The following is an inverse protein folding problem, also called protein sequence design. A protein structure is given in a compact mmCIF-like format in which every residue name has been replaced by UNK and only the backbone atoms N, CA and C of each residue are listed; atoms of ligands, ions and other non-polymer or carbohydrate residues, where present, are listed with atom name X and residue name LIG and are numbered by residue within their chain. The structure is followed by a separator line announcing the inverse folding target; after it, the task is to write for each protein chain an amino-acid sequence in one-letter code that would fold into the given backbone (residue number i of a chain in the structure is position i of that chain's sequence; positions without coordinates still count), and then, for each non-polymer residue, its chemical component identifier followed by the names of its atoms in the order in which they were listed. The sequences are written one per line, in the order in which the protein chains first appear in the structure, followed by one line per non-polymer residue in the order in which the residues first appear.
data_IF_347549516619
#
_entry.id   IF_347549516619
#
_cell.length_a   1.000
_cell.length_b   1.000
_cell.length_c   1.000
_cell.angle_alpha   90.00
_cell.angle_beta   90.00
_cell.angle_gamma   90.00
#
_symmetry.space_group_name_H-M   'P 1'
#
loop_
_entity.id
_entity.type
_entity.pdbx_description
1 polymer ?
#
# COMPACT_ATOMS: atom_id res chain seq x y z
N UNK A 1 -64.12 19.87 -21.58
CA UNK A 1 -63.91 19.56 -22.96
C UNK A 1 -62.84 18.62 -23.56
N UNK A 2 -62.46 17.64 -24.02
CA UNK A 2 -61.35 17.11 -24.34
C UNK A 2 -61.25 17.65 -26.09
N UNK A 3 -60.74 16.77 -26.95
CA UNK A 3 -59.10 16.34 -27.17
C UNK A 3 -58.21 17.22 -27.56
N UNK A 4 -57.13 16.53 -28.38
CA UNK A 4 -56.02 15.03 -29.03
C UNK A 4 -54.64 15.28 -28.55
N UNK A 5 -54.36 14.27 -28.29
CA UNK A 5 -54.04 13.08 -28.77
C UNK A 5 -52.26 13.11 -29.95
N UNK A 6 -51.62 12.63 -29.42
CA UNK A 6 -50.76 11.45 -30.27
C UNK A 6 -49.91 10.23 -29.39
N UNK A 7 -49.90 9.15 -29.84
CA UNK A 7 -49.51 8.17 -29.42
C UNK A 7 -48.44 7.38 -29.74
N UNK A 8 -47.65 6.88 -28.71
CA UNK A 8 -46.37 5.69 -29.51
C UNK A 8 -46.03 4.88 -28.48
N UNK A 9 -46.56 3.37 -29.32
CA UNK A 9 -46.73 2.53 -28.73
C UNK A 9 -44.98 1.62 -28.90
N UNK A 10 -44.51 0.83 -28.15
CA UNK A 10 -43.78 0.12 -28.52
C UNK A 10 -44.05 -1.16 -27.72
N UNK A 11 -44.12 -2.52 -28.37
CA UNK A 11 -44.58 -3.71 -27.62
C UNK A 11 -43.57 -4.66 -26.90
N UNK A 12 -43.86 -5.33 -25.81
CA UNK A 12 -43.05 -6.27 -25.75
C UNK A 12 -43.45 -7.84 -26.08
N UNK A 13 -42.17 -8.66 -26.34
CA UNK A 13 -42.79 -10.53 -26.38
C UNK A 13 -41.45 -10.61 -25.48
N UNK A 14 -41.99 -11.23 -24.30
CA UNK A 14 -41.70 -12.47 -23.60
C UNK A 14 -41.52 -13.90 -24.20
N UNK A 15 -40.34 -14.42 -24.16
CA UNK A 15 -39.89 -15.90 -24.81
C UNK A 15 -39.80 -16.69 -24.23
N UNK A 16 -40.21 -17.45 -23.09
CA UNK A 16 -39.66 -18.18 -22.25
C UNK A 16 -39.61 -19.79 -23.01
N UNK A 17 -39.15 -20.31 -23.04
CA UNK A 17 -39.28 -22.08 -22.62
C UNK A 17 -38.67 -22.83 -21.13
N UNK A 18 -39.40 -23.69 -21.00
CA UNK A 18 -39.82 -24.15 -19.41
C UNK A 18 -38.66 -25.68 -19.68
N UNK A 19 -38.29 -26.13 -18.43
CA UNK A 19 -38.10 -27.62 -18.22
C UNK A 19 -36.53 -28.23 -18.09
N UNK A 20 -35.64 -28.94 -17.57
CA UNK A 20 -36.09 -29.55 -16.16
C UNK A 20 -35.31 -30.01 -15.80
N UNK A 21 -35.52 -30.70 -14.46
CA UNK A 21 -34.63 -31.14 -13.50
C UNK A 21 -33.80 -32.02 -12.91
N UNK A 22 -32.61 -31.89 -12.38
CA UNK A 22 -31.57 -32.91 -12.44
C UNK A 22 -30.54 -32.14 -11.18
N UNK A 23 -30.16 -33.03 -10.28
CA UNK A 23 -29.53 -32.35 -9.27
C UNK A 23 -27.63 -33.14 -9.43
N UNK A 24 -27.19 -32.51 -8.31
CA UNK A 24 -25.70 -32.39 -8.47
C UNK A 24 -24.78 -34.19 -8.43
N UNK A 25 -23.82 -33.44 -9.60
CA UNK A 25 -22.95 -34.58 -9.77
C UNK A 25 -21.65 -34.02 -9.01
N UNK A 26 -20.95 -34.45 -8.31
CA UNK A 26 -19.97 -34.23 -7.42
C UNK A 26 -19.07 -35.27 -8.52
N UNK A 27 -18.04 -34.61 -9.58
CA UNK A 27 -17.33 -35.65 -9.77
C UNK A 27 -15.58 -35.22 -9.20
N UNK A 28 -15.34 -36.30 -8.62
CA UNK A 28 -13.68 -36.01 -8.27
C UNK A 28 -12.95 -36.25 -9.19
N UNK A 29 -11.80 -35.30 -9.65
CA UNK A 29 -10.73 -34.96 -10.31
C UNK A 29 -9.96 -34.82 -9.53
N UNK A 30 -8.88 -35.51 -9.85
CA UNK A 30 -7.64 -35.82 -9.12
C UNK A 30 -6.21 -34.82 -8.96
N UNK A 31 -5.68 -34.40 -8.17
CA UNK A 31 -4.44 -33.71 -7.82
C UNK A 31 -3.61 -33.34 -9.14
N UNK A 32 -4.27 -31.86 -9.89
CA UNK A 32 -3.14 -31.10 -10.54
C UNK A 32 -2.76 -30.21 -9.42
N UNK A 33 -1.10 -30.04 -8.54
CA UNK A 33 -0.42 -29.09 -7.92
C UNK A 33 -0.43 -28.23 -8.90
N UNK A 34 -1.44 -27.04 -9.34
CA UNK A 34 -1.07 -25.65 -9.89
C UNK A 34 0.26 -25.00 -9.19
N UNK A 35 1.74 -25.36 -9.54
CA UNK A 35 2.50 -24.60 -8.95
C UNK A 35 2.29 -23.46 -9.87
N UNK A 36 2.35 -22.42 -9.15
CA UNK A 36 1.74 -21.39 -9.58
C UNK A 36 3.59 -21.03 -9.85
N UNK A 37 4.05 -21.15 -11.11
CA UNK A 37 4.97 -20.67 -11.50
C UNK A 37 4.95 -19.04 -11.58
N UNK A 38 5.36 -18.74 -10.63
CA UNK A 38 6.21 -16.67 -10.49
C UNK A 38 6.93 -16.85 -11.48
N UNK A 39 6.97 -16.30 -12.73
CA UNK A 39 7.29 -15.85 -14.02
C UNK A 39 8.52 -14.54 -12.89
N UNK A 40 9.72 -15.40 -12.59
CA UNK A 40 10.36 -13.84 -12.23
C UNK A 40 11.12 -13.92 -13.34
N UNK A 41 10.85 -13.10 -14.62
CA UNK A 41 11.65 -12.39 -15.51
C UNK A 41 13.27 -12.28 -14.51
N UNK A 42 14.20 -13.01 -14.80
CA UNK A 42 15.24 -13.23 -14.59
C UNK A 42 15.94 -14.51 -14.72
N UNK A 43 17.42 -15.07 -14.89
CA UNK A 43 17.92 -16.56 -14.71
C UNK A 43 17.39 -16.67 -13.66
N UNK A 44 16.44 -18.19 -13.18
CA UNK A 44 16.92 -18.88 -11.55
C UNK A 44 17.59 -18.77 -11.01
N UNK A 45 17.49 -18.26 -9.76
CA UNK A 45 18.64 -17.89 -8.37
C UNK A 45 19.38 -19.64 -8.15
N UNK A 46 18.66 -20.65 -8.52
CA UNK A 46 19.29 -21.72 -8.96
C UNK A 46 20.80 -22.15 -10.24
N UNK A 47 20.27 -21.60 -11.33
CA UNK A 47 20.94 -21.21 -12.25
C UNK A 47 22.41 -20.22 -11.97
N UNK A 48 22.06 -19.67 -11.18
CA UNK A 48 23.29 -18.31 -11.26
C UNK A 48 24.61 -19.04 -10.58
N UNK A 49 25.40 -18.23 -10.98
CA UNK A 49 27.09 -18.57 -10.70
C UNK A 49 26.97 -17.82 -8.90
N UNK A 50 28.12 -18.25 -8.56
CA UNK A 50 28.23 -17.76 -7.27
C UNK A 50 28.21 -16.45 -7.14
N UNK A 51 29.38 -15.51 -8.36
CA UNK A 51 29.53 -14.33 -8.86
C UNK A 51 28.42 -13.33 -8.97
N UNK A 52 27.41 -13.84 -9.65
CA UNK A 52 25.97 -13.43 -10.15
C UNK A 52 25.12 -13.20 -8.96
N UNK A 53 24.93 -13.75 -8.23
CA UNK A 53 24.48 -14.76 -6.83
C UNK A 53 24.94 -13.73 -5.80
N UNK A 54 26.94 -13.42 -5.65
CA UNK A 54 27.31 -12.10 -4.80
C UNK A 54 26.79 -10.75 -5.55
N UNK A 55 26.46 -10.33 -6.19
CA UNK A 55 26.01 -9.70 -7.27
C UNK A 55 24.84 -8.91 -7.15
N UNK A 56 24.19 -9.76 -7.32
CA UNK A 56 22.58 -9.47 -6.72
C UNK A 56 22.13 -9.43 -5.12
N UNK A 57 23.21 -9.93 -4.57
CA UNK A 57 23.27 -9.32 -3.04
C UNK A 57 23.76 -7.99 -2.66
N UNK A 58 24.83 -7.80 -3.52
CA UNK A 58 25.00 -6.57 -3.60
C UNK A 58 24.44 -5.51 -4.02
N UNK A 59 23.64 -5.65 -5.13
CA UNK A 59 22.48 -4.91 -5.36
C UNK A 59 21.47 -4.57 -4.61
N UNK A 60 20.90 -5.31 -3.54
CA UNK A 60 19.69 -5.33 -3.00
C UNK A 60 20.76 -4.59 -1.80
N UNK A 61 22.04 -4.83 -1.49
CA UNK A 61 22.50 -3.89 -0.39
C UNK A 61 22.83 -2.37 -0.58
N UNK A 62 23.11 -2.03 -1.68
CA UNK A 62 23.06 -0.74 -2.82
C UNK A 62 21.76 -0.07 -2.10
N UNK A 63 20.08 -0.85 -1.99
CA UNK A 63 19.19 -0.12 -2.58
C UNK A 63 18.78 0.29 -1.18
N UNK A 64 19.46 1.12 -0.04
CA UNK A 64 19.23 1.53 1.14
C UNK A 64 18.22 0.29 1.65
N UNK A 65 19.18 -0.86 1.98
CA UNK A 65 18.64 -2.14 2.86
C UNK A 65 18.72 -1.73 4.32
N UNK A 66 17.52 -2.18 4.93
CA UNK A 66 17.08 -2.14 6.26
C UNK A 66 18.07 -3.26 7.45
N UNK A 67 17.94 -3.00 8.58
CA UNK A 67 19.09 -3.92 9.46
C UNK A 67 18.97 -5.16 9.28
N UNK A 68 18.09 -5.14 9.16
CA UNK A 68 17.58 -7.00 9.13
C UNK A 68 17.97 -7.38 7.78
N UNK A 69 17.72 -7.03 6.52
CA UNK A 69 18.43 -7.41 5.32
C UNK A 69 20.08 -7.31 5.18
N UNK A 70 20.45 -6.46 5.75
CA UNK A 70 22.16 -5.91 5.66
C UNK A 70 22.79 -7.52 6.31
N UNK A 71 22.08 -7.56 7.77
CA UNK A 71 22.16 -8.61 8.54
C UNK A 71 22.21 -10.15 7.99
N UNK A 72 21.11 -10.25 7.54
CA UNK A 72 20.85 -11.73 6.44
C UNK A 72 21.56 -11.79 5.29
N UNK A 73 21.94 -11.03 4.51
CA UNK A 73 22.90 -10.81 3.58
C UNK A 73 24.16 -10.73 3.68
N UNK A 74 24.85 -10.37 4.93
CA UNK A 74 26.13 -10.86 5.38
C UNK A 74 26.18 -12.06 5.86
N UNK A 75 25.45 -12.70 6.56
CA UNK A 75 25.17 -14.12 6.51
C UNK A 75 25.60 -15.04 5.25
N UNK A 76 24.74 -14.40 4.55
CA UNK A 76 24.86 -15.51 2.94
C UNK A 76 26.13 -15.24 2.69
N UNK A 77 26.47 -13.90 2.38
CA UNK A 77 27.75 -13.61 1.61
C UNK A 77 28.96 -13.89 2.37
N UNK A 78 29.10 -14.74 3.40
CA UNK A 78 29.50 -15.05 4.59
C UNK A 78 29.37 -16.62 4.45
N UNK A 79 28.80 -17.46 3.66
CA UNK A 79 28.62 -18.42 3.82
C UNK A 79 28.61 -19.31 2.53
N UNK A 80 28.26 -20.17 2.36
CA UNK A 80 28.07 -21.11 1.01
C UNK A 80 26.94 -20.80 0.12
N UNK A 81 27.38 -21.15 -1.51
CA UNK A 81 26.74 -20.59 -2.31
C UNK A 81 25.16 -20.71 -2.04
N UNK A 82 24.87 -22.01 -1.80
CA UNK A 82 23.69 -22.46 -1.21
C UNK A 82 22.77 -21.09 -0.16
N UNK A 83 23.60 -20.86 0.73
CA UNK A 83 23.16 -19.61 1.56
C UNK A 83 22.81 -18.63 0.75
N UNK A 84 23.72 -18.25 -0.14
CA UNK A 84 23.31 -17.39 -1.07
C UNK A 84 22.14 -17.50 -2.16
N UNK A 85 22.00 -18.32 -2.07
CA UNK A 85 20.38 -19.13 -2.71
C UNK A 85 19.40 -19.01 -1.87
N UNK A 86 19.66 -19.44 -1.05
CA UNK A 86 18.54 -19.56 0.12
C UNK A 86 18.11 -18.46 0.03
N UNK A 87 18.88 -17.52 0.97
CA UNK A 87 18.98 -16.11 0.96
C UNK A 87 17.77 -14.97 0.26
N UNK A 88 18.39 -14.79 -1.59
CA UNK A 88 17.80 -14.16 -2.42
C UNK A 88 15.97 -15.28 -2.75
N UNK A 89 16.25 -16.98 -2.23
CA UNK A 89 14.63 -16.87 -2.45
C UNK A 89 13.65 -17.17 -1.54
N UNK A 90 13.95 -17.21 -0.39
CA UNK A 90 13.42 -16.85 1.05
C UNK A 90 13.36 -15.81 1.86
N UNK A 91 15.07 -15.32 2.13
CA UNK A 91 15.40 -15.13 3.54
C UNK A 91 15.17 -13.04 3.09
N UNK A 92 15.58 -13.08 2.42
CA UNK A 92 15.40 -11.33 1.51
C UNK A 92 14.43 -10.96 1.89
N UNK A 93 12.72 -11.97 1.59
CA UNK A 93 11.83 -11.33 1.98
C UNK A 93 11.37 -11.32 3.09
N UNK A 94 11.91 -12.44 4.01
CA UNK A 94 11.74 -12.36 5.25
C UNK A 94 12.45 -11.28 6.20
N UNK A 95 13.56 -11.07 5.81
CA UNK A 95 14.18 -9.46 6.36
C UNK A 95 13.65 -8.27 5.91
N UNK A 96 13.33 -8.00 4.54
CA UNK A 96 12.53 -7.10 4.27
C UNK A 96 11.10 -6.96 5.09
N UNK A 97 10.79 -8.06 5.57
CA UNK A 97 9.63 -7.83 6.16
C UNK A 97 9.94 -7.59 7.53
N UNK A 98 10.49 -8.01 8.45
CA UNK A 98 11.30 -7.66 9.94
C UNK A 98 11.35 -5.87 9.75
N UNK A 99 12.45 -5.63 8.66
CA UNK A 99 12.35 -4.52 8.24
C UNK A 99 11.32 -3.26 8.21
N UNK A 100 10.38 -3.65 7.72
CA UNK A 100 9.01 -3.20 7.08
C UNK A 100 8.93 -2.97 9.19
N UNK A 101 7.77 -3.88 9.20
CA UNK A 101 7.54 -4.30 10.49
C UNK A 101 8.34 -3.03 11.41
N UNK A 102 9.49 -2.99 11.41
CA UNK A 102 10.23 -2.05 12.61
C UNK A 102 10.43 -0.75 12.06
N UNK A 103 9.87 -0.26 10.78
CA UNK A 103 9.30 1.07 10.43
C UNK A 103 8.43 1.32 10.44
N UNK A 104 7.10 0.39 10.08
CA UNK A 104 6.01 0.26 11.23
C UNK A 104 5.57 1.23 12.10
N UNK A 105 6.50 0.22 13.47
CA UNK A 105 6.63 0.73 14.71
C UNK A 105 7.01 2.15 14.89
N UNK A 106 8.16 2.76 14.10
CA UNK A 106 8.75 3.85 14.28
C UNK A 106 8.02 4.72 13.90
N UNK A 107 7.47 4.20 13.14
CA UNK A 107 5.86 5.62 12.47
C UNK A 107 4.90 5.80 13.12
N UNK A 108 4.75 4.58 14.20
CA UNK A 108 2.98 4.57 15.01
C UNK A 108 3.93 5.45 15.95
N UNK A 109 5.06 4.89 16.72
CA UNK A 109 5.61 6.01 18.20
C UNK A 109 5.24 7.50 17.59
N UNK A 110 5.78 8.36 16.21
CA UNK A 110 5.87 9.51 16.26
C UNK A 110 4.16 9.65 15.88
N UNK A 111 3.50 8.92 15.27
CA UNK A 111 2.10 9.17 14.93
C UNK A 111 1.30 9.42 16.63
N UNK A 112 1.66 8.41 17.41
CA UNK A 112 1.08 8.44 18.78
C UNK A 112 1.88 10.25 19.54
N UNK A 113 2.97 10.55 19.15
CA UNK A 113 3.25 11.47 19.99
C UNK A 113 2.36 13.21 19.06
N UNK A 114 2.33 12.62 17.91
CA UNK A 114 1.55 13.95 17.09
C UNK A 114 0.39 13.80 17.25
N UNK A 115 -0.17 12.90 18.05
CA UNK A 115 -1.91 12.85 17.56
C UNK A 115 -2.54 12.38 16.47
N UNK A 116 -1.74 11.67 15.32
CA UNK A 116 -2.25 11.37 13.67
C UNK A 116 -2.88 10.54 13.76
N UNK A 117 -3.91 10.33 13.55
CA UNK A 117 -5.11 9.11 14.29
C UNK A 117 -5.29 8.27 13.08
N UNK A 118 -4.98 8.65 11.82
CA UNK A 118 -5.27 7.99 10.58
C UNK A 118 -4.35 7.06 10.72
N UNK A 119 -2.89 7.74 10.92
CA UNK A 119 -1.62 7.08 11.03
C UNK A 119 -1.24 5.49 12.09
N UNK A 120 -1.97 6.02 12.99
CA UNK A 120 -1.88 5.34 14.22
C UNK A 120 -2.92 4.35 13.41
N UNK A 121 -4.10 4.21 13.25
CA UNK A 121 -5.40 3.21 12.62
C UNK A 121 -4.10 2.42 11.63
N UNK A 122 -4.19 3.23 10.88
CA UNK A 122 -2.94 2.12 9.58
C UNK A 122 -1.87 1.26 9.64
N UNK A 123 -1.17 2.05 11.10
CA UNK A 123 0.05 1.49 11.38
C UNK A 123 -0.84 0.18 12.36
N UNK A 124 -1.63 0.29 13.38
CA UNK A 124 -2.21 -1.11 14.34
C UNK A 124 -2.80 -2.04 12.87
N UNK A 125 -3.36 -1.55 12.06
CA UNK A 125 -4.06 -2.38 10.97
C UNK A 125 -2.90 -3.06 10.22
N UNK A 126 -1.64 -2.74 9.83
CA UNK A 126 -0.43 -3.00 9.16
C UNK A 126 -0.31 -4.39 10.22
N UNK A 127 0.36 -3.63 11.19
CA UNK A 127 0.94 -4.73 12.86
C UNK A 127 0.33 -5.77 13.03
N UNK A 128 -0.96 -5.58 12.59
CA UNK A 128 -2.52 -6.62 13.60
C UNK A 128 -2.26 -7.85 12.06
N UNK A 129 -2.53 -7.51 11.24
CA UNK A 129 -2.36 -8.66 9.96
C UNK A 129 -1.02 -9.19 9.79
N UNK A 130 -0.10 -8.86 10.06
CA UNK A 130 1.62 -9.33 10.48
C UNK A 130 1.60 -10.16 9.16
N UNK A 131 1.42 -9.13 7.75
CA UNK A 131 1.75 -10.20 6.72
C UNK A 131 2.56 -9.41 5.62
N UNK A 132 3.70 -10.05 4.83
CA UNK A 132 4.84 -9.13 4.22
C UNK A 132 3.84 -8.19 3.50
N UNK A 133 3.12 -8.44 2.47
CA UNK A 133 1.91 -7.59 1.66
C UNK A 133 1.13 -6.76 2.22
N UNK A 134 1.12 -6.45 3.34
CA UNK A 134 0.06 -5.61 4.21
C UNK A 134 1.12 -4.40 4.57
N UNK A 135 2.25 -5.30 5.26
CA UNK A 135 3.08 -4.36 6.05
C UNK A 135 4.18 -3.40 4.33
N UNK A 136 4.32 -4.17 3.42
CA UNK A 136 4.38 -3.44 2.25
C UNK A 136 3.63 -2.43 1.48
N UNK A 137 2.31 -2.45 1.51
CA UNK A 137 1.28 -1.74 1.00
C UNK A 137 0.68 -0.53 1.74
N UNK A 138 0.64 -0.59 3.38
CA UNK A 138 0.86 0.31 4.04
C UNK A 138 2.03 1.09 3.60
N UNK A 139 3.71 0.53 3.42
CA UNK A 139 4.77 1.39 3.45
C UNK A 139 4.73 1.60 2.17
N UNK A 140 4.51 1.80 1.37
CA UNK A 140 4.41 2.10 0.60
C UNK A 140 3.31 3.41 -0.74
N UNK A 141 1.99 2.62 0.06
CA UNK A 141 0.98 4.14 -0.28
C UNK A 141 -0.07 3.79 0.86
N UNK A 142 -0.46 3.43 1.71
CA UNK A 142 -1.44 3.53 3.37
C UNK A 142 -0.84 4.54 3.74
N UNK A 143 0.53 4.28 4.14
CA UNK A 143 1.42 5.47 5.10
C UNK A 143 1.04 7.36 4.48
N UNK A 144 1.24 7.46 3.25
CA UNK A 144 0.99 8.33 2.46
C UNK A 144 -0.63 9.31 2.51
N UNK A 145 -0.98 8.03 2.03
CA UNK A 145 -2.80 8.33 2.39
C UNK A 145 -3.07 9.30 3.78
N UNK A 146 -2.91 8.17 4.77
CA UNK A 146 -3.22 8.52 6.23
C UNK A 146 -2.51 9.85 6.42
N UNK A 147 -0.89 9.80 6.27
CA UNK A 147 -0.34 11.13 6.65
C UNK A 147 -1.20 12.08 5.88
N UNK A 148 -1.85 12.30 4.56
CA UNK A 148 -2.77 13.37 4.31
C UNK A 148 -4.13 13.31 5.21
N UNK A 149 -4.69 12.80 5.30
CA UNK A 149 -5.85 12.89 5.92
C UNK A 149 -5.40 13.31 7.23
N UNK A 150 -4.58 13.00 7.77
CA UNK A 150 -4.51 13.65 9.66
C UNK A 150 -3.84 15.13 9.13
N UNK A 151 -2.91 14.71 7.97
CA UNK A 151 -2.63 16.68 7.47
C UNK A 151 -3.83 17.51 7.50
N UNK A 152 -5.13 16.70 6.86
CA UNK A 152 -5.61 17.86 6.13
C UNK A 152 -6.84 18.28 7.56
N UNK A 153 -7.07 17.08 8.47
CA UNK A 153 -8.02 17.47 10.04
C UNK A 153 -7.04 18.23 10.47
N UNK A 154 -5.25 18.44 10.41
CA UNK A 154 -4.65 19.51 11.35
C UNK A 154 -5.26 20.91 10.83
N UNK A 155 -4.54 21.27 9.57
CA UNK A 155 -5.24 22.19 8.70
C UNK A 155 -6.35 22.82 9.34
N UNK A 156 -7.62 22.02 9.02
CA UNK A 156 -8.84 22.39 9.17
C UNK A 156 -8.85 23.18 10.57
N UNK A 157 -8.42 22.21 11.65
CA UNK A 157 -8.48 22.83 12.74
C UNK A 157 -8.03 24.20 13.14
N UNK A 158 -6.85 24.06 12.52
CA UNK A 158 -6.18 25.57 12.53
C UNK A 158 -6.99 26.63 11.88
N UNK A 159 -7.90 26.27 11.18
CA UNK A 159 -9.47 27.07 10.21
C UNK A 159 -9.85 27.96 11.33
N UNK A 160 -10.32 26.86 12.74
CA UNK A 160 -11.08 27.27 13.74
C UNK A 160 -11.00 27.80 14.67
N UNK A 161 -9.39 28.09 14.41
CA UNK A 161 -8.75 29.18 15.39
C UNK A 161 -9.24 30.23 15.30
N UNK A 162 -9.84 30.94 16.25
CA UNK A 162 -10.67 32.54 16.24
C UNK A 162 -9.33 33.62 15.84
N UNK A 163 -7.51 33.32 16.21
CA UNK A 163 -7.09 34.02 15.98
C UNK A 163 -6.35 34.46 14.73
N UNK A 164 -6.58 33.18 13.77
CA UNK A 164 -6.26 32.90 12.89
C UNK A 164 -6.59 34.00 11.59
N UNK A 165 -5.12 34.46 11.13
CA UNK A 165 -5.23 36.04 10.03
C UNK A 165 -5.45 35.63 8.77
N UNK A 166 -6.35 36.35 7.86
CA UNK A 166 -6.73 36.50 7.03
C UNK A 166 -5.86 36.01 5.56
N UNK A 167 -4.80 36.44 6.03
CA UNK A 167 -4.01 35.74 4.86
C UNK A 167 -3.47 33.86 5.20
N UNK A 168 -3.46 33.53 6.67
CA UNK A 168 -3.35 31.97 6.47
C UNK A 168 -4.38 31.26 6.31
N UNK A 169 -5.71 32.04 6.62
CA UNK A 169 -6.62 31.47 6.26
C UNK A 169 -7.01 31.17 4.89
N UNK A 170 -6.56 32.53 4.09
CA UNK A 170 -6.89 32.06 2.49
C UNK A 170 -5.88 30.69 2.34
N UNK A 171 -4.89 31.22 2.33
CA UNK A 171 -3.50 29.39 2.28
C UNK A 171 -4.12 28.20 3.19
N UNK A 172 -4.34 27.84 3.99
CA UNK A 172 -5.27 26.97 4.44
C UNK A 172 -6.57 26.55 3.40
N UNK A 173 -7.46 27.49 3.43
CA UNK A 173 -8.32 26.69 2.44
C UNK A 173 -7.79 26.38 1.23
N UNK A 174 -7.11 27.12 0.61
CA UNK A 174 -6.68 26.68 -0.31
C UNK A 174 -5.98 25.52 -0.83
N UNK A 175 -4.72 24.89 0.40
CA UNK A 175 -4.47 23.98 0.45
C UNK A 175 -5.50 22.63 0.48
N UNK A 176 -6.57 23.09 1.54
CA UNK A 176 -7.34 22.01 1.38
C UNK A 176 -8.10 21.99 0.38
N UNK A 177 -8.56 22.71 -0.80
CA UNK A 177 -9.29 22.38 -1.80
C UNK A 177 -8.15 21.92 -2.68
N UNK A 178 -7.41 22.13 -2.85
CA UNK A 178 -5.94 20.95 -3.66
C UNK A 178 -6.44 19.79 -3.14
N UNK A 179 -6.35 19.13 -1.48
CA UNK A 179 -6.43 18.31 -1.05
C UNK A 179 -5.45 17.19 -1.59
N UNK A 180 -4.28 17.93 -2.50
CA UNK A 180 -2.79 16.58 -2.38
C UNK A 180 -2.23 16.74 -1.23
N UNK A 181 -2.16 14.89 -1.36
CA UNK A 181 -0.56 15.05 0.26
C UNK A 181 0.41 15.17 0.36
N UNK A 182 1.17 16.02 -1.27
CA UNK A 182 2.13 17.12 -0.98
C UNK A 182 1.61 18.26 -0.70
N UNK A 183 0.53 18.72 -0.78
CA UNK A 183 0.54 20.44 -0.42
C UNK A 183 -0.10 20.72 0.56
N UNK A 184 -0.54 19.23 1.51
CA UNK A 184 -1.08 19.28 2.80
C UNK A 184 0.08 19.20 3.71
N UNK A 185 1.23 17.91 2.98
CA UNK A 185 2.29 18.20 3.55
C UNK A 185 3.20 18.98 3.66
N UNK A 186 3.39 19.74 2.93
CA UNK A 186 4.07 20.99 3.04
C UNK A 186 3.45 22.18 3.73
N UNK A 187 2.26 22.54 3.34
CA UNK A 187 2.00 23.58 4.41
C UNK A 187 1.81 23.32 5.59
N UNK A 188 1.90 21.85 6.39
CA UNK A 188 2.07 21.58 7.65
C UNK A 188 3.27 21.39 8.24
N UNK A 189 4.48 21.37 7.44
CA UNK A 189 5.37 21.56 7.32
C UNK A 189 6.53 22.53 7.33
N UNK A 190 5.89 23.73 6.46
CA UNK A 190 6.29 24.69 5.96
C UNK A 190 5.85 25.81 5.71
N UNK A 191 4.78 25.74 4.56
CA UNK A 191 3.54 26.70 4.42
C UNK A 191 3.27 27.83 4.89
N UNK A 192 2.69 27.10 6.12
CA UNK A 192 1.81 27.98 7.58
C UNK A 192 3.08 28.58 7.51
N UNK A 193 4.38 28.83 7.76
CA UNK A 193 5.48 29.80 8.56
C UNK A 193 5.83 30.92 7.67
N UNK A 194 5.69 30.25 6.03
CA UNK A 194 6.04 31.65 5.28
C UNK A 194 4.71 32.53 4.46
N UNK A 195 3.46 31.84 5.28
CA UNK A 195 2.53 33.14 5.28
C UNK A 195 2.83 34.34 6.10
N UNK A 196 3.32 35.18 5.23
CA UNK A 196 3.31 36.59 6.65
C UNK A 196 1.75 37.10 6.64
N UNK A 197 1.70 37.26 8.10
CA UNK A 197 0.60 37.74 8.28
C UNK A 197 0.40 39.42 8.56
#
# INVERSE_FOLDING_TARGET
MRPTRAALLVAATAMAPALLLAGPAFAAVPTGTSTVTTATSGTPVDEMTEAELRAAIADILADDSGRAVVREAGEALNGTVEDMRAFLVSGYRQARFEDDLVAIARILDGALRNGDKAVIAGCNEALDAHTPETARAFRETGYRLAQAEDDAVYIARMLADPDISDALRAAANAVLDDGSPEALRYFRVTGQYEVNG
#
